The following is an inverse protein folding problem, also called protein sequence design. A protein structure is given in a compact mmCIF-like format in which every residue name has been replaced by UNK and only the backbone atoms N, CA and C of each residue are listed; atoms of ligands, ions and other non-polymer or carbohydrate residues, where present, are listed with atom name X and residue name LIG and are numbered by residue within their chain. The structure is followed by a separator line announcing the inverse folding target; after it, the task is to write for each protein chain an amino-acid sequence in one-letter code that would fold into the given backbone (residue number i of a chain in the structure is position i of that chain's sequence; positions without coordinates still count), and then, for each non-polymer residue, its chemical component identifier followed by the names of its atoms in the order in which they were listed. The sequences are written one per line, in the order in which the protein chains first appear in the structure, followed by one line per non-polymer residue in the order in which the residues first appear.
data_IF_957947566214
#
_entry.id   IF_957947566214
#
_cell.length_a   1.000
_cell.length_b   1.000
_cell.length_c   1.000
_cell.angle_alpha   90.00
_cell.angle_beta   90.00
_cell.angle_gamma   90.00
#
_symmetry.space_group_name_H-M   'P 1'
#
loop_
_entity.id
_entity.type
_entity.pdbx_description
1 polymer ?
#
# COMPACT_ATOMS: atom_id res chain seq x y z
N UNK A 1 -13.48 5.79 -23.85
CA UNK A 1 -13.19 4.56 -23.40
C UNK A 1 -11.81 4.24 -22.69
N UNK A 2 -11.74 3.67 -21.57
CA UNK A 2 -11.37 3.18 -20.44
C UNK A 2 -10.06 2.41 -21.13
N UNK A 3 -8.89 2.61 -20.17
CA UNK A 3 -7.20 1.96 -20.65
C UNK A 3 -7.20 0.96 -20.27
N UNK A 4 -8.16 0.42 -19.39
CA UNK A 4 -7.82 -1.01 -18.89
C UNK A 4 -8.29 -1.03 -17.28
N UNK A 5 -8.64 -2.40 -16.85
CA UNK A 5 -9.13 -3.13 -15.77
C UNK A 5 -8.11 -3.09 -14.23
N UNK A 6 -8.27 -3.18 -13.44
CA UNK A 6 -7.31 -3.37 -12.08
C UNK A 6 -8.62 -3.93 -11.04
N UNK A 7 -8.16 -5.33 -10.94
CA UNK A 7 -8.91 -5.82 -10.21
C UNK A 7 -8.79 -6.04 -8.29
N UNK A 8 -9.57 -6.14 -7.98
CA UNK A 8 -9.51 -5.56 -6.74
C UNK A 8 -10.06 -6.50 -5.81
N UNK A 9 -9.56 -7.59 -5.48
CA UNK A 9 -10.78 -8.68 -4.45
C UNK A 9 -9.93 -9.08 -3.64
N UNK A 10 -9.99 -9.01 -1.99
CA UNK A 10 -9.40 -8.80 -0.75
C UNK A 10 -10.05 -9.71 -0.11
N UNK A 11 -9.74 -11.42 -0.39
CA UNK A 11 -8.37 -11.64 -0.60
C UNK A 11 -9.09 -13.03 -1.00
N UNK A 12 -9.23 -13.77 -2.77
CA UNK A 12 -8.86 -15.15 -2.86
C UNK A 12 -8.56 -16.31 -1.19
N UNK A 13 -9.58 -17.14 -1.10
CA UNK A 13 -9.17 -17.74 0.06
C UNK A 13 -9.65 -17.45 1.43
N UNK A 14 -9.41 -16.00 1.44
CA UNK A 14 -9.67 -15.52 2.80
C UNK A 14 -10.83 -14.59 2.75
N UNK A 15 -11.54 -15.29 3.84
CA UNK A 15 -13.18 -14.69 4.60
C UNK A 15 -12.53 -13.28 4.82
N UNK A 16 -13.15 -12.29 3.93
CA UNK A 16 -12.75 -10.82 4.52
C UNK A 16 -14.14 -10.03 3.64
N UNK A 17 -14.31 -8.90 4.16
CA UNK A 17 -15.35 -7.60 3.64
C UNK A 17 -17.16 -8.58 3.21
N UNK A 18 -17.03 -9.51 4.24
CA UNK A 18 -18.70 -10.71 4.20
C UNK A 18 -18.68 -11.41 3.06
N UNK A 19 -17.53 -11.37 1.91
CA UNK A 19 -17.34 -12.15 1.01
C UNK A 19 -17.07 -13.57 1.29
N UNK A 20 -17.59 -14.47 0.84
CA UNK A 20 -17.44 -15.91 1.51
C UNK A 20 -16.10 -16.39 0.98
N UNK A 21 -15.15 -17.43 1.15
CA UNK A 21 -14.20 -17.56 0.48
C UNK A 21 -13.97 -19.67 0.25
N UNK A 22 -13.43 -19.80 -1.13
CA UNK A 22 -13.08 -21.33 -0.85
C UNK A 22 -11.41 -21.64 -0.96
N UNK A 23 -11.21 -22.28 -1.14
CA UNK A 23 -10.08 -23.23 -1.33
C UNK A 23 -9.58 -22.97 -2.92
N UNK A 24 -10.57 -22.85 -3.90
CA UNK A 24 -10.29 -22.67 -5.22
C UNK A 24 -10.14 -21.41 -5.74
N UNK A 25 -10.48 -20.52 -4.81
CA UNK A 25 -10.31 -19.27 -5.25
C UNK A 25 -8.86 -18.38 -5.76
N UNK A 26 -7.99 -18.89 -5.33
CA UNK A 26 -6.99 -18.76 -6.33
C UNK A 26 -6.74 -19.10 -7.51
N UNK A 27 -7.30 -20.36 -8.10
CA UNK A 27 -7.49 -21.08 -8.87
C UNK A 27 -8.06 -20.67 -9.96
N UNK A 28 -9.22 -19.76 -9.22
CA UNK A 28 -10.92 -19.64 -9.99
C UNK A 28 -10.38 -17.74 -10.36
N UNK A 29 -9.60 -17.52 -9.51
CA UNK A 29 -8.84 -15.98 -9.91
C UNK A 29 -8.42 -16.13 -11.45
N UNK A 30 -7.39 -16.50 -11.15
CA UNK A 30 -6.15 -16.81 -12.35
C UNK A 30 -7.09 -17.53 -13.49
N UNK A 31 -8.01 -18.01 -13.72
CA UNK A 31 -9.21 -18.36 -14.45
C UNK A 31 -9.96 -16.92 -14.84
N UNK A 32 -10.06 -16.65 -14.34
CA UNK A 32 -11.31 -14.85 -14.25
C UNK A 32 -10.11 -13.88 -15.10
N UNK A 33 -8.95 -14.12 -14.81
CA UNK A 33 -8.04 -13.08 -15.10
C UNK A 33 -7.61 -13.34 -16.54
N UNK A 34 -7.45 -14.94 -16.72
CA UNK A 34 -7.31 -15.12 -18.64
C UNK A 34 -8.36 -14.85 -18.89
N UNK A 35 -9.84 -14.87 -18.80
CA UNK A 35 -10.97 -14.66 -19.39
C UNK A 35 -11.61 -13.15 -19.73
N UNK A 36 -10.64 -12.56 -18.30
CA UNK A 36 -10.92 -10.91 -19.06
C UNK A 36 -10.04 -10.73 -19.64
N UNK A 37 -8.31 -11.31 -19.77
CA UNK A 37 -7.36 -10.72 -20.69
C UNK A 37 -8.06 -10.90 -22.33
N UNK A 38 -8.74 -12.28 -22.39
CA UNK A 38 -9.59 -12.60 -24.01
C UNK A 38 -10.33 -11.60 -23.77
N UNK A 39 -11.30 -11.05 -22.99
CA UNK A 39 -12.13 -10.32 -23.84
C UNK A 39 -11.43 -8.80 -23.95
N UNK A 40 -10.52 -8.69 -23.48
CA UNK A 40 -10.04 -6.74 -23.88
C UNK A 40 -9.14 -6.50 -24.15
N UNK A 41 -8.34 -8.13 -25.21
CA UNK A 41 -7.40 -7.81 -25.77
C UNK A 41 -6.49 -7.46 -25.22
N UNK A 42 -4.90 -7.51 -26.09
CA UNK A 42 -3.29 -7.52 -25.41
C UNK A 42 -3.67 -5.76 -25.31
N UNK A 43 -4.43 -4.88 -26.03
CA UNK A 43 -3.85 -3.19 -26.18
C UNK A 43 -4.78 -2.61 -24.24
N UNK A 44 -5.03 -3.19 -23.83
CA UNK A 44 -5.72 -3.07 -22.89
C UNK A 44 -4.94 -3.41 -21.26
N UNK A 45 -4.73 -2.29 -20.45
CA UNK A 45 -4.01 -2.68 -19.07
C UNK A 45 -4.92 -3.67 -18.37
N UNK A 46 -4.41 -4.98 -18.02
CA UNK A 46 -5.18 -5.57 -16.63
C UNK A 46 -4.54 -5.68 -15.82
N UNK A 47 -4.73 -5.21 -14.59
CA UNK A 47 -3.99 -5.48 -13.26
C UNK A 47 -4.56 -5.57 -12.07
N UNK A 48 -4.07 -6.05 -10.91
CA UNK A 48 -4.57 -6.35 -9.66
C UNK A 48 -3.71 -5.50 -8.49
N UNK A 49 -4.79 -5.70 -7.65
CA UNK A 49 -4.09 -5.28 -6.18
C UNK A 49 -4.08 -6.12 -5.08
N UNK A 50 -2.60 -6.64 -4.67
CA UNK A 50 -2.26 -7.66 -3.65
C UNK A 50 -1.71 -7.16 -2.76
N UNK A 51 -2.52 -7.67 -1.12
CA UNK A 51 -1.63 -7.54 -0.51
C UNK A 51 -0.32 -7.49 -0.14
N UNK A 52 0.29 -7.11 1.36
CA UNK A 52 1.40 -6.84 1.90
C UNK A 52 2.39 -8.19 1.62
N UNK A 53 1.59 -9.52 2.14
CA UNK A 53 2.07 -10.61 2.33
C UNK A 53 2.51 -11.52 0.81
N UNK A 54 1.93 -11.20 -0.13
CA UNK A 54 2.26 -11.58 -1.97
C UNK A 54 1.29 -13.09 -1.18
N UNK A 55 0.36 -13.52 -0.61
CA UNK A 55 -0.42 -14.58 -0.49
C UNK A 55 -1.41 -14.92 -1.30
N UNK A 56 -2.24 -15.56 -1.15
CA UNK A 56 -3.78 -15.90 -2.15
C UNK A 56 -3.64 -15.58 -3.52
N UNK A 57 -2.79 -15.74 -4.13
CA UNK A 57 -2.68 -15.51 -5.88
C UNK A 57 -1.81 -16.22 -6.36
N UNK A 58 -1.73 -16.95 -7.79
CA UNK A 58 -0.83 -17.39 -8.39
C UNK A 58 -0.10 -16.46 -9.09
N UNK A 59 1.14 -15.85 -8.75
CA UNK A 59 1.59 -14.89 -9.40
C UNK A 59 2.49 -15.21 -10.33
N UNK A 60 2.97 -16.97 -10.74
CA UNK A 60 3.53 -17.69 -12.24
C UNK A 60 2.66 -17.33 -12.76
N UNK A 61 1.00 -18.15 -13.30
CA UNK A 61 0.33 -18.02 -13.94
C UNK A 61 -0.29 -16.81 -14.12
N UNK A 62 -0.31 -15.74 -13.42
CA UNK A 62 -0.70 -14.17 -13.55
C UNK A 62 0.56 -13.79 -14.31
N UNK A 63 1.85 -13.76 -13.97
CA UNK A 63 2.57 -12.97 -15.07
C UNK A 63 2.42 -13.01 -16.23
N UNK A 64 2.16 -13.67 -17.42
CA UNK A 64 1.43 -13.75 -18.66
C UNK A 64 0.30 -12.90 -19.10
N UNK A 65 -0.57 -13.03 -17.78
CA UNK A 65 -1.94 -12.48 -18.22
C UNK A 65 -1.64 -11.06 -18.37
N UNK A 66 -1.10 -10.55 -16.61
CA UNK A 66 -1.52 -9.23 -16.21
C UNK A 66 0.04 -8.55 -16.35
N UNK A 67 -0.71 -6.89 -16.39
CA UNK A 67 0.66 -6.02 -17.04
C UNK A 67 1.62 -5.47 -15.75
N UNK A 68 0.99 -5.34 -14.67
CA UNK A 68 1.45 -4.85 -13.34
C UNK A 68 0.65 -5.51 -11.85
N UNK A 69 1.52 -5.54 -10.86
CA UNK A 69 0.59 -5.96 -9.53
C UNK A 69 0.76 -4.76 -9.11
N UNK A 70 -0.20 -4.03 -8.53
CA UNK A 70 -0.03 -3.30 -7.60
C UNK A 70 -0.19 -3.41 -6.03
N UNK A 71 0.97 -3.19 -5.25
CA UNK A 71 1.04 -4.20 -3.75
C UNK A 71 0.41 -3.04 -2.88
N UNK A 72 -0.36 -3.50 -2.44
CA UNK A 72 -1.20 -3.11 -0.79
C UNK A 72 -0.04 -2.60 0.16
N UNK A 73 0.89 -1.95 -0.04
CA UNK A 73 1.86 -1.67 1.10
C UNK A 73 1.72 -1.00 1.91
N UNK A 74 0.24 -0.80 2.40
CA UNK A 74 -0.35 -0.09 3.50
C UNK A 74 -1.33 -0.79 4.46
N UNK A 75 -2.08 -0.87 5.53
CA UNK A 75 -2.83 -1.59 6.57
C UNK A 75 -1.64 -2.59 6.92
N UNK A 76 -0.47 -2.29 7.14
CA UNK A 76 0.05 -2.99 8.05
C UNK A 76 0.37 -3.45 9.22
N UNK A 77 -0.28 -2.33 10.17
CA UNK A 77 -0.22 -1.35 11.49
C UNK A 77 -1.47 -2.56 12.45
N UNK A 78 -0.61 -3.32 13.43
CA UNK A 78 -1.59 -3.23 14.53
C UNK A 78 -1.41 -1.82 15.64
N UNK A 79 -2.04 -1.83 16.86
CA UNK A 79 -1.36 -0.79 17.69
C UNK A 79 -0.34 -0.33 18.41
N UNK A 80 -0.34 0.78 17.71
CA UNK A 80 1.38 1.64 18.16
C UNK A 80 2.58 0.98 17.11
N UNK A 81 1.91 0.60 15.86
CA UNK A 81 2.61 0.64 14.94
C UNK A 81 2.63 0.97 13.67
N UNK A 82 3.59 1.14 12.78
CA UNK A 82 3.61 1.98 11.40
C UNK A 82 2.78 1.22 10.47
N UNK A 83 2.01 2.35 9.79
CA UNK A 83 0.91 1.83 8.87
C UNK A 83 1.57 0.88 7.28
N UNK A 84 2.57 2.06 6.91
CA UNK A 84 3.37 2.10 6.05
C UNK A 84 4.70 2.00 6.01
N UNK A 85 5.84 1.24 6.96
CA UNK A 85 7.20 1.43 6.93
C UNK A 85 7.49 1.26 6.07
N UNK A 86 8.81 2.12 5.14
CA UNK A 86 9.87 1.80 4.14
C UNK A 86 10.59 0.52 4.70
N UNK A 87 11.19 0.20 5.68
CA UNK A 87 12.10 -0.61 6.50
C UNK A 87 11.86 -1.13 7.82
N UNK A 88 11.96 -2.53 7.93
CA UNK A 88 11.96 -2.66 9.05
C UNK A 88 12.41 -2.00 10.80
N UNK A 89 11.74 -1.95 11.89
CA UNK A 89 12.28 -0.79 13.07
C UNK A 89 11.81 -1.47 14.19
N UNK A 90 11.53 -1.02 15.19
CA UNK A 90 11.04 -1.58 16.57
C UNK A 90 9.51 -1.34 16.54
N UNK A 91 8.91 -0.14 16.03
CA UNK A 91 7.57 0.26 15.54
C UNK A 91 6.98 -0.53 14.04
N UNK A 92 7.39 -1.31 13.67
CA UNK A 92 7.00 -2.47 12.53
C UNK A 92 5.96 -3.79 12.99
N UNK A 93 5.28 -3.81 12.41
CA UNK A 93 4.64 -5.27 12.63
C UNK A 93 5.28 -5.81 11.34
N UNK A 94 4.10 -7.33 11.06
CA UNK A 94 5.11 -8.08 10.30
C UNK A 94 5.73 -7.81 9.14
N UNK A 95 4.55 -6.62 8.13
CA UNK A 95 5.23 -6.35 7.31
C UNK A 95 5.91 -5.15 7.15
N UNK A 96 6.08 -4.80 5.90
CA UNK A 96 6.72 -3.06 5.44
C UNK A 96 6.79 -3.40 3.96
N UNK A 97 7.15 -2.29 3.19
CA UNK A 97 7.10 -1.91 1.86
C UNK A 97 8.46 -2.84 1.48
N UNK A 98 9.69 -2.86 2.10
CA UNK A 98 10.73 -3.62 1.24
C UNK A 98 10.40 -5.13 1.10
N UNK A 99 9.72 -5.48 2.45
CA UNK A 99 9.27 -6.44 2.11
C UNK A 99 8.38 -7.19 1.78
N UNK A 100 7.31 -6.39 1.32
CA UNK A 100 6.55 -6.87 0.48
C UNK A 100 6.59 -7.06 -0.85
N UNK A 101 7.43 -5.88 -1.49
CA UNK A 101 7.95 -5.91 -2.78
C UNK A 101 9.38 -7.24 -3.05
N UNK A 102 9.61 -7.71 -1.67
CA UNK A 102 10.55 -8.58 -2.19
C UNK A 102 9.45 -10.25 -2.14
N UNK A 103 8.91 -10.34 -0.86
CA UNK A 103 7.72 -11.30 -1.00
C UNK A 103 6.95 -11.57 -2.47
N UNK A 104 6.60 -10.43 -3.51
CA UNK A 104 6.40 -10.43 -4.63
C UNK A 104 6.97 -11.19 -5.85
N UNK A 105 8.33 -10.40 -5.18
CA UNK A 105 9.67 -11.02 -6.25
C UNK A 105 9.52 -12.57 -6.20
N UNK A 106 10.01 -13.39 -5.05
CA UNK A 106 10.36 -14.38 -4.31
C UNK A 106 8.45 -15.51 -5.15
N UNK A 107 7.75 -15.34 -4.90
CA UNK A 107 6.61 -15.48 -5.39
C UNK A 107 6.83 -15.52 -7.20
N UNK A 108 7.77 -15.27 -7.56
CA UNK A 108 7.62 -14.87 -9.17
C UNK A 108 7.27 -13.77 -9.72
N UNK A 109 6.74 -12.56 -9.16
CA UNK A 109 6.19 -11.47 -10.11
C UNK A 109 7.79 -10.38 -9.85
N UNK A 110 8.20 -10.11 -11.53
CA UNK A 110 9.34 -9.60 -11.63
C UNK A 110 9.17 -8.19 -11.62
N UNK A 111 10.43 -7.34 -10.98
CA UNK A 111 10.41 -6.37 -9.75
C UNK A 111 10.13 -5.39 -10.66
N UNK A 112 10.42 -5.03 -12.13
CA UNK A 112 9.58 -4.58 -12.93
C UNK A 112 8.03 -4.18 -13.53
N UNK A 113 7.44 -5.22 -13.01
CA UNK A 113 6.12 -4.99 -13.02
C UNK A 113 5.31 -4.75 -11.46
N UNK A 114 5.94 -4.26 -10.19
CA UNK A 114 5.77 -4.50 -9.51
C UNK A 114 5.70 -2.56 -9.00
N UNK A 115 4.18 -2.28 -8.33
CA UNK A 115 3.73 -1.10 -8.24
C UNK A 115 3.53 -1.20 -6.67
N UNK A 116 4.21 0.01 -5.69
CA UNK A 116 4.11 0.02 -4.68
C UNK A 116 3.10 1.21 -3.93
N UNK A 117 2.21 1.10 -3.34
CA UNK A 117 1.07 1.05 -2.59
C UNK A 117 1.54 2.31 -1.69
N UNK A 118 1.40 3.71 -1.37
CA UNK A 118 1.52 4.42 -0.95
C UNK A 118 0.33 5.20 -0.04
N UNK A 119 -0.20 5.69 1.27
CA UNK A 119 -1.20 5.70 2.01
C UNK A 119 -1.33 7.20 1.96
N UNK A 120 -2.05 7.61 1.24
CA UNK A 120 -2.44 9.03 1.81
C UNK A 120 -3.48 9.72 3.35
N UNK A 121 -3.29 8.00 4.20
CA UNK A 121 -3.83 8.56 5.37
C UNK A 121 -3.14 8.17 6.52
N UNK A 122 -3.57 7.94 7.64
CA UNK A 122 -2.72 7.16 8.54
C UNK A 122 -3.99 6.22 9.71
N UNK A 123 -3.32 6.06 10.93
CA UNK A 123 -4.36 5.37 11.86
C UNK A 123 -3.39 5.61 13.36
N UNK A 124 -5.08 6.25 14.34
CA UNK A 124 -4.74 6.57 15.14
C UNK A 124 -5.34 5.52 16.41
N UNK A 125 -4.62 5.49 17.19
CA UNK A 125 -4.51 4.39 18.24
C UNK A 125 -5.34 5.05 19.35
N UNK A 126 -6.01 6.39 19.49
CA UNK A 126 -6.38 7.57 20.53
C UNK A 126 -7.83 7.15 20.85
N UNK A 127 -8.16 6.24 22.23
CA UNK A 127 -9.20 5.66 22.72
C UNK A 127 -9.24 4.29 22.46
N UNK A 128 -8.50 3.80 22.15
CA UNK A 128 -8.01 2.12 22.09
C UNK A 128 -8.69 1.41 21.26
N UNK A 129 -9.02 2.34 20.06
CA UNK A 129 -9.35 1.45 18.62
C UNK A 129 -8.87 2.22 17.62
N UNK A 130 -8.34 1.53 16.52
CA UNK A 130 -7.79 2.09 15.53
C UNK A 130 -8.78 3.01 14.28
N UNK A 131 -8.04 4.27 14.21
CA UNK A 131 -9.47 4.77 13.22
C UNK A 131 -8.49 5.38 12.09
N UNK A 132 -8.87 4.87 11.18
CA UNK A 132 -8.02 5.68 10.38
C UNK A 132 -8.74 7.06 9.86
N UNK A 133 -7.22 8.19 9.40
CA UNK A 133 -7.60 10.05 9.40
C UNK A 133 -7.14 9.98 8.09
N UNK A 134 -7.30 10.51 6.95
CA UNK A 134 -7.17 11.34 5.93
C UNK A 134 -6.12 12.07 6.31
N UNK A 135 -5.54 12.64 5.15
CA UNK A 135 -4.58 13.07 5.29
C UNK A 135 -4.59 14.44 5.42
N UNK A 136 -6.18 15.02 4.83
CA UNK A 136 -6.38 16.38 4.58
C UNK A 136 -7.01 16.40 6.02
N UNK A 137 -7.60 15.67 6.52
CA UNK A 137 -8.27 16.22 8.14
C UNK A 137 -7.50 16.11 9.06
N UNK A 138 -6.07 15.45 8.90
CA UNK A 138 -5.27 15.83 10.56
C UNK A 138 -5.28 16.56 11.39
N UNK A 139 -5.17 18.35 10.66
CA UNK A 139 -5.17 19.37 11.65
C UNK A 139 -6.26 19.00 11.86
N UNK A 140 -7.71 18.84 11.75
CA UNK A 140 -8.94 19.00 12.32
C UNK A 140 -9.16 17.67 12.93
N UNK A 141 -8.81 16.71 13.67
CA UNK A 141 -9.01 16.03 13.82
C UNK A 141 -8.15 16.02 15.77
N UNK A 142 -9.01 16.18 16.06
CA UNK A 142 -9.15 15.89 17.93
C UNK A 142 -8.26 14.99 18.59
N UNK A 143 -8.94 13.83 18.40
CA UNK A 143 -7.33 12.77 18.32
C UNK A 143 -6.11 13.03 18.67
N UNK A 144 -5.64 13.69 17.43
CA UNK A 144 -4.63 14.39 17.50
C UNK A 144 -3.33 15.28 18.16
N UNK A 145 -4.86 16.41 18.84
CA UNK A 145 -4.27 17.77 19.26
C UNK A 145 -3.44 16.65 21.22
N UNK A 146 -2.58 17.38 20.90
CA UNK A 146 -1.57 17.39 21.84
C UNK A 146 -0.67 16.43 21.85
N UNK A 147 -0.65 15.37 21.00
CA UNK A 147 0.84 14.63 20.31
C UNK A 147 1.86 15.32 19.91
N UNK A 148 2.87 14.62 20.31
CA UNK A 148 4.17 15.19 19.27
C UNK A 148 4.61 14.30 17.90
N UNK A 149 5.32 14.99 17.20
CA UNK A 149 5.60 14.70 16.19
C UNK A 149 6.86 14.10 16.36
N UNK A 150 6.82 12.81 15.65
CA UNK A 150 8.33 12.39 15.67
C UNK A 150 8.91 11.52 14.47
N UNK A 151 10.02 11.38 13.94
CA UNK A 151 10.56 10.91 12.72
C UNK A 151 11.14 9.36 13.26
N UNK A 152 10.74 8.17 12.92
CA UNK A 152 11.67 6.81 12.72
C UNK A 152 12.29 7.15 11.50
N UNK A 153 14.14 7.18 12.27
CA UNK A 153 14.98 7.15 10.82
C UNK A 153 15.19 5.58 10.30
N UNK A 154 14.52 4.33 10.97
CA UNK A 154 15.00 3.13 10.20
C UNK A 154 13.35 2.90 9.46
N UNK A 155 11.97 3.00 9.54
CA UNK A 155 11.27 3.15 9.29
C UNK A 155 11.05 3.65 8.02
N UNK A 156 11.83 5.62 7.96
CA UNK A 156 11.40 6.15 7.20
C UNK A 156 10.18 6.44 6.99
N UNK A 157 9.62 6.91 7.97
CA UNK A 157 7.95 7.89 8.23
C UNK A 157 7.87 8.41 9.53
N UNK A 158 7.12 9.36 9.44
CA UNK A 158 6.69 10.25 10.60
C UNK A 158 5.58 9.10 11.74
N UNK A 159 5.36 9.75 13.25
CA UNK A 159 4.08 9.31 13.75
C UNK A 159 4.31 10.37 15.02
N UNK A 160 3.08 10.72 15.36
CA UNK A 160 2.88 10.96 16.52
C UNK A 160 2.67 10.30 17.73
N UNK A 161 3.46 10.88 18.76
CA UNK A 161 3.68 10.03 20.53
C UNK A 161 2.68 11.04 21.44
N UNK A 162 2.64 10.06 22.19
CA UNK A 162 2.04 10.62 23.69
C UNK A 162 3.37 11.01 24.22
N UNK A 163 2.81 12.01 25.75
CA UNK A 163 3.99 12.39 26.21
C UNK A 163 4.91 11.58 26.95
N UNK A 164 4.67 9.81 26.91
CA UNK A 164 5.62 8.84 27.21
C UNK A 164 6.19 8.42 25.78
N UNK A 165 6.48 8.87 24.97
CA UNK A 165 6.68 8.18 23.39
C UNK A 165 5.96 7.40 22.96
N UNK A 166 4.92 7.10 23.10
CA UNK A 166 4.44 5.84 22.53
C UNK A 166 3.32 6.46 21.63
N UNK A 167 3.66 5.54 20.28
CA UNK A 167 2.94 6.13 18.88
C UNK A 167 1.56 5.98 19.52
N UNK A 168 0.65 6.80 18.92
CA UNK A 168 -0.66 6.85 18.88
C UNK A 168 -1.34 7.36 17.50
N UNK A 169 -0.36 7.55 16.72
CA UNK A 169 -0.63 7.93 14.88
C UNK A 169 0.27 7.72 14.14
N UNK A 170 0.13 6.88 13.47
CA UNK A 170 0.91 6.52 12.09
C UNK A 170 0.80 6.92 11.21
N UNK A 171 1.35 7.77 10.15
CA UNK A 171 1.09 8.26 8.71
C UNK A 171 1.78 8.45 8.30
N UNK A 172 1.67 9.10 6.46
CA UNK A 172 3.25 9.41 5.63
C UNK A 172 2.79 10.78 5.42
N UNK A 173 4.41 11.55 5.01
CA UNK A 173 3.84 12.78 4.67
C UNK A 173 5.06 13.14 3.68
N UNK A 174 5.02 14.09 2.77
CA UNK A 174 5.63 14.29 1.71
C UNK A 174 7.59 13.62 1.50
N UNK A 175 7.90 13.75 2.83
CA UNK A 175 9.10 13.35 3.15
C UNK A 175 9.47 12.00 2.84
N UNK A 176 8.21 11.18 3.85
CA UNK A 176 8.35 9.51 3.85
C UNK A 176 7.46 9.28 2.28
N UNK A 177 7.22 9.42 1.57
CA UNK A 177 6.94 9.34 0.41
C UNK A 177 7.72 9.41 -0.87
N UNK A 178 8.81 10.99 -0.25
CA UNK A 178 9.99 10.73 -1.16
C UNK A 178 10.90 9.76 -1.09
N UNK A 179 11.47 8.98 0.24
CA UNK A 179 11.48 7.92 0.75
C UNK A 179 11.15 6.25 -0.20
N UNK A 180 9.91 6.33 -0.39
CA UNK A 180 9.48 5.14 -0.78
C UNK A 180 9.62 5.24 -2.21
N UNK A 181 9.69 6.78 -2.84
CA UNK A 181 9.56 6.76 -4.19
C UNK A 181 10.77 6.77 -5.10
N UNK A 182 11.88 7.04 -3.72
CA UNK A 182 13.93 6.79 -4.37
C UNK A 182 13.68 5.22 -4.52
N UNK A 183 12.90 4.39 -3.09
CA UNK A 183 13.29 3.27 -2.58
C UNK A 183 12.59 2.20 -4.43
N UNK A 184 11.16 2.75 -4.77
CA UNK A 184 10.80 2.02 -6.22
C UNK A 184 11.69 2.50 -6.99
N UNK A 185 12.50 3.32 -7.41
CA UNK A 185 13.22 3.82 -8.61
C UNK A 185 14.67 2.96 -8.68
N UNK A 186 15.27 3.15 -7.09
CA UNK A 186 16.86 2.08 -6.89
C UNK A 186 16.46 0.76 -7.39
N UNK A 187 15.05 0.25 -6.63
CA UNK A 187 14.69 -0.92 -7.08
C UNK A 187 14.51 -1.35 -8.34
N UNK A 188 14.27 -0.18 -8.65
CA UNK A 188 13.59 -0.89 -10.46
C UNK A 188 12.05 -1.24 -10.58
N UNK A 189 11.37 -1.37 -9.42
CA UNK A 189 10.11 -1.42 -9.60
C UNK A 189 9.37 -0.17 -10.57
N UNK A 190 8.23 -0.78 -11.11
CA UNK A 190 7.02 -0.52 -12.38
C UNK A 190 6.85 1.12 -11.75
N UNK A 191 6.38 1.62 -10.80
CA UNK A 191 6.38 2.87 -9.95
C UNK A 191 5.81 2.76 -8.69
N UNK A 192 4.70 3.56 -8.51
CA UNK A 192 4.11 3.70 -7.57
C UNK A 192 2.97 4.43 -7.50
N UNK A 193 1.78 3.82 -6.55
CA UNK A 193 0.18 3.91 -6.49
C UNK A 193 -0.34 4.86 -5.39
N UNK A 194 -1.20 5.74 -5.35
CA UNK A 194 -1.82 6.22 -4.28
C UNK A 194 -3.11 5.62 -3.74
N UNK A 195 -3.43 5.37 -1.95
CA UNK A 195 -4.60 5.23 -1.75
C UNK A 195 -4.68 6.60 -0.58
N UNK A 196 -5.32 7.13 -0.79
CA UNK A 196 -6.31 7.45 -2.35
C UNK A 196 -6.59 9.48 -2.61
N UNK A 197 -6.59 9.57 -4.07
CA UNK A 197 -6.58 10.70 -4.70
C UNK A 197 -7.11 11.93 -3.55
N UNK A 198 -8.50 11.90 -3.58
CA UNK A 198 -8.98 12.41 -2.32
C UNK A 198 -8.61 12.30 -0.84
N UNK A 199 -8.11 11.83 -0.48
CA UNK A 199 -7.34 11.96 1.10
C UNK A 199 -5.82 13.08 1.26
N UNK A 200 -5.74 13.14 0.02
CA UNK A 200 -4.77 14.66 -0.22
C UNK A 200 -5.84 16.01 0.29
N UNK A 201 -4.25 16.75 0.77
CA UNK A 201 -5.28 18.14 0.60
C UNK A 201 -5.26 19.01 -0.09
N UNK A 202 -5.75 20.23 -0.24
CA UNK A 202 -6.56 20.70 -0.75
C UNK A 202 -5.03 21.68 -1.92
N UNK A 203 -4.22 21.95 -1.29
CA UNK A 203 -2.73 21.66 -2.17
C UNK A 203 -1.92 20.48 -2.99
N UNK A 204 -2.43 20.04 -2.41
CA UNK A 204 -2.32 18.63 -2.98
C UNK A 204 -0.68 18.08 -3.12
N UNK A 205 -0.57 17.73 -0.96
CA UNK A 205 0.59 18.26 -1.16
C UNK A 205 1.62 16.75 -1.20
N UNK A 206 0.82 16.05 -0.95
CA UNK A 206 1.40 14.35 -0.76
C UNK A 206 1.91 13.79 -2.33
N UNK A 207 0.39 14.48 -3.25
CA UNK A 207 0.70 14.20 -4.67
C UNK A 207 1.75 14.47 -5.30
N UNK A 208 1.90 16.13 -5.17
CA UNK A 208 3.12 17.16 -5.38
C UNK A 208 4.74 16.43 -5.11
N UNK A 209 4.44 15.79 -4.15
CA UNK A 209 5.81 14.80 -3.13
C UNK A 209 5.98 14.09 -4.44
N UNK A 210 4.88 13.06 -4.65
CA UNK A 210 5.53 11.70 -5.39
C UNK A 210 5.55 12.07 -6.53
N UNK A 211 4.82 12.82 -7.18
CA UNK A 211 5.11 13.54 -8.82
C UNK A 211 6.80 14.06 -8.78
N UNK A 212 7.07 14.96 -7.82
CA UNK A 212 8.63 15.39 -7.96
C UNK A 212 9.33 14.17 -7.86
N UNK A 213 9.28 13.35 -6.80
CA UNK A 213 10.28 12.60 -6.64
C UNK A 213 10.05 11.11 -7.63
N UNK A 214 9.31 11.24 -8.11
CA UNK A 214 9.24 10.15 -9.76
C UNK A 214 9.87 10.61 -10.61
N UNK A 215 9.44 12.13 -11.08
CA UNK A 215 10.35 12.56 -12.28
C UNK A 215 11.38 13.22 -12.52
N UNK A 216 11.87 13.51 -11.24
CA UNK A 216 13.57 13.90 -11.09
C UNK A 216 14.37 12.84 -10.84
#
# INVERSE_FOLDING_TARGET
GIDGIDIDWEYPTKHSEGIAATPQDTKNYTLMMKEIRKAIGDNKLLTLASSASAECFDFKDLLPIVDFVNIMSYDMCGFNQHNSALYKSERTGDFWCEKAASLHNLAGFPLHKLVLGLPFYGYSSVGGNLKMIYYKDMDKEQDLKGLTEHWDEIAKVPYLADRNGKLMFTFDNAKSLGYKCEYAKRKGLKGVMSWFYEADDAKGTLRKAVYDAMTE
#
